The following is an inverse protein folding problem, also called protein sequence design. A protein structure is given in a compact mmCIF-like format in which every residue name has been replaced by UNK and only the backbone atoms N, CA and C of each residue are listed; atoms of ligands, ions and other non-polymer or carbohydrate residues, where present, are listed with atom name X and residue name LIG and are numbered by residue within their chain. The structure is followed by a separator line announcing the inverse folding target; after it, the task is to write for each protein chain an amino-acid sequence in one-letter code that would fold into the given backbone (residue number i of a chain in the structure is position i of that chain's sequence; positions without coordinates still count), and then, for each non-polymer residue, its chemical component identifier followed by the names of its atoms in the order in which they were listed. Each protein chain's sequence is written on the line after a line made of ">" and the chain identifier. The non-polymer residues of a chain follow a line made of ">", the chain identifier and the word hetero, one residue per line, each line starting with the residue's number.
data_IF_172864493374
#
_entry.id   IF_172864493374
#
_cell.length_a   1.000
_cell.length_b   1.000
_cell.length_c   1.000
_cell.angle_alpha   90.00
_cell.angle_beta   90.00
_cell.angle_gamma   90.00
#
_symmetry.space_group_name_H-M   'P 1'
#
loop_
_entity.id
_entity.type
_entity.pdbx_description
1 polymer ?
#
# COMPACT_ATOMS: atom_id res chain seq x y z
N UNK A 1 24.15 66.66 40.59
CA UNK A 1 24.63 65.22 39.71
C UNK A 1 23.40 64.43 39.83
N UNK A 2 22.71 64.17 38.42
CA UNK A 2 21.42 62.90 38.29
C UNK A 2 22.49 61.90 37.75
N UNK A 3 22.52 60.96 38.79
CA UNK A 3 22.40 59.53 37.52
C UNK A 3 21.16 58.84 37.07
N UNK A 4 21.28 58.69 35.88
CA UNK A 4 20.14 58.09 35.46
C UNK A 4 20.94 56.63 34.71
N UNK A 5 20.60 55.26 34.93
CA UNK A 5 20.77 54.37 35.43
C UNK A 5 19.56 53.53 34.37
N UNK A 6 20.00 53.63 32.36
CA UNK A 6 19.57 52.92 31.82
C UNK A 6 19.33 51.30 31.73
N UNK A 7 18.26 50.80 31.89
CA UNK A 7 18.47 49.19 31.71
C UNK A 7 18.18 48.80 30.71
N UNK A 8 18.90 48.19 30.49
CA UNK A 8 19.12 47.11 29.08
C UNK A 8 18.54 45.72 29.04
N UNK A 9 17.13 45.78 28.35
CA UNK A 9 16.38 44.51 28.85
C UNK A 9 17.26 43.75 27.43
N UNK A 10 17.88 43.01 28.10
CA UNK A 10 18.22 41.63 27.03
C UNK A 10 17.12 40.60 26.84
N UNK A 11 16.13 40.73 25.88
CA UNK A 11 15.40 39.62 25.33
C UNK A 11 16.08 38.42 24.47
N UNK A 12 16.12 37.44 25.40
CA UNK A 12 16.96 36.24 24.83
C UNK A 12 15.35 35.59 24.07
N UNK A 13 15.58 35.85 22.98
CA UNK A 13 15.11 34.74 21.86
C UNK A 13 15.38 33.21 22.06
N UNK A 14 15.01 32.81 22.95
CA UNK A 14 14.68 31.38 22.85
C UNK A 14 13.86 30.60 21.43
N UNK A 15 14.73 29.97 20.97
CA UNK A 15 14.37 29.64 19.12
C UNK A 15 14.00 28.24 20.25
N UNK A 16 12.73 28.12 19.67
CA UNK A 16 11.89 26.60 20.19
C UNK A 16 12.84 25.65 19.00
N UNK A 17 13.80 24.83 19.15
CA UNK A 17 14.30 23.84 18.28
C UNK A 17 12.95 23.43 18.24
N UNK A 18 12.13 22.72 17.62
CA UNK A 18 11.63 21.41 17.43
C UNK A 18 12.32 20.91 16.82
N UNK A 19 12.61 19.72 17.79
CA UNK A 19 13.46 18.22 17.56
C UNK A 19 13.04 17.68 16.84
N UNK A 20 13.83 17.85 15.46
CA UNK A 20 13.50 16.81 14.18
C UNK A 20 13.79 15.29 14.56
N UNK A 21 12.51 14.39 13.76
CA UNK A 21 12.43 13.24 14.20
C UNK A 21 13.35 12.76 13.66
N UNK A 22 14.40 11.20 14.45
CA UNK A 22 15.01 10.94 13.43
C UNK A 22 15.29 9.92 12.76
N UNK A 23 13.80 9.38 12.08
CA UNK A 23 12.98 9.11 10.98
C UNK A 23 12.32 9.92 10.13
N UNK A 24 12.39 9.21 8.66
CA UNK A 24 11.01 9.57 7.87
C UNK A 24 10.61 8.44 7.59
N UNK A 25 9.27 8.77 7.60
CA UNK A 25 8.15 7.65 7.20
C UNK A 25 7.10 7.96 6.24
N UNK A 26 6.18 7.37 6.15
CA UNK A 26 4.98 7.62 4.74
C UNK A 26 3.69 7.10 5.27
N UNK A 27 2.80 8.29 4.62
CA UNK A 27 1.25 7.85 5.08
C UNK A 27 0.81 8.21 3.51
N UNK A 28 -0.24 7.44 2.89
CA UNK A 28 -1.07 8.09 1.51
C UNK A 28 -2.36 7.24 2.06
N UNK A 29 -3.12 8.30 1.37
CA UNK A 29 -4.57 8.39 2.46
C UNK A 29 -5.55 8.97 1.02
N UNK A 30 -6.74 8.75 0.98
CA UNK A 30 -7.81 9.33 0.39
C UNK A 30 -8.22 10.49 0.81
N UNK A 31 -8.60 11.44 -0.40
CA UNK A 31 -8.98 12.81 -0.32
C UNK A 31 -10.21 13.01 0.42
N UNK A 32 -11.06 12.11 -0.62
CA UNK A 32 -12.64 11.50 0.33
C UNK A 32 -12.71 10.62 1.41
N UNK A 33 -13.96 10.96 2.30
CA UNK A 33 -14.43 9.73 2.77
C UNK A 33 -15.30 8.62 2.65
N UNK A 34 -15.16 7.64 3.04
CA UNK A 34 -16.46 6.39 2.91
C UNK A 34 -16.67 5.96 3.77
N UNK A 35 -17.97 5.82 3.54
CA UNK A 35 -18.72 5.04 4.70
C UNK A 35 -19.69 4.11 4.12
N UNK A 36 -19.21 3.02 5.20
CA UNK A 36 -19.40 1.29 4.72
C UNK A 36 -18.78 1.05 3.19
N UNK A 37 -18.87 -0.37 3.27
CA UNK A 37 -17.94 -0.86 1.94
C UNK A 37 -17.11 -2.11 2.40
N UNK A 38 -17.07 -2.11 0.86
CA UNK A 38 -15.57 -3.44 1.50
C UNK A 38 -14.44 -3.09 0.50
N UNK A 39 -13.09 -3.05 1.52
CA UNK A 39 -12.19 -2.24 1.31
C UNK A 39 -11.02 -3.37 1.45
N UNK A 40 -10.15 -3.31 0.21
CA UNK A 40 -9.33 -4.87 -0.09
C UNK A 40 -8.09 -3.79 -0.44
N UNK A 41 -6.66 -4.31 -0.13
CA UNK A 41 -5.53 -4.32 -0.26
C UNK A 41 -4.39 -5.56 -0.53
N UNK A 42 -3.49 -5.42 -1.64
CA UNK A 42 -2.91 -6.59 -1.80
C UNK A 42 -1.18 -5.52 -1.68
N UNK A 43 -0.82 -6.43 -0.27
CA UNK A 43 0.47 -5.67 -0.12
C UNK A 43 1.71 -6.46 0.39
N UNK A 44 2.85 -6.58 0.57
CA UNK A 44 3.94 -6.20 1.26
C UNK A 44 4.37 -6.07 2.24
N UNK A 45 4.40 -6.75 3.97
CA UNK A 45 4.78 -5.25 4.53
C UNK A 45 6.01 -5.10 4.64
N UNK A 46 6.42 -4.16 5.42
CA UNK A 46 7.54 -4.45 5.88
C UNK A 46 8.20 -4.77 7.43
N UNK A 47 9.58 -5.31 6.92
CA UNK A 47 10.26 -6.21 7.98
C UNK A 47 11.03 -5.34 8.69
N UNK A 48 10.96 -5.46 9.79
CA UNK A 48 12.23 -5.62 11.19
C UNK A 48 11.26 -5.14 12.14
N UNK A 49 11.72 -5.06 13.44
CA UNK A 49 11.14 -4.86 14.79
C UNK A 49 11.23 -3.44 15.14
N UNK A 50 9.92 -3.49 15.48
CA UNK A 50 9.87 -1.78 16.02
C UNK A 50 9.06 -0.75 14.97
N UNK A 51 8.79 -1.67 13.88
CA UNK A 51 8.15 -1.11 12.50
C UNK A 51 6.76 -1.48 12.62
N UNK A 52 6.04 -0.18 11.82
CA UNK A 52 4.37 -0.93 11.71
C UNK A 52 4.33 -0.43 10.11
N UNK A 53 3.80 -1.74 9.18
CA UNK A 53 3.13 -1.02 8.51
C UNK A 53 1.88 -1.47 8.16
N UNK A 54 0.51 -0.66 7.44
CA UNK A 54 -0.70 -0.77 7.71
C UNK A 54 -1.57 -0.69 6.52
N UNK A 55 -2.63 -1.11 6.45
CA UNK A 55 -3.93 -0.47 5.87
C UNK A 55 -5.33 -0.76 6.56
N UNK A 56 -5.63 0.42 6.70
CA UNK A 56 -6.79 1.13 7.35
C UNK A 56 -7.34 2.16 7.23
N UNK A 57 -8.33 2.43 7.99
CA UNK A 57 -9.29 3.71 7.37
C UNK A 57 -9.54 4.42 8.64
N UNK A 58 -9.81 5.20 8.62
CA UNK A 58 -9.97 6.33 10.06
C UNK A 58 -11.00 7.25 9.74
N UNK A 59 -11.61 8.10 10.82
CA UNK A 59 -12.03 9.55 10.69
C UNK A 59 -11.79 10.44 10.60
N UNK A 60 -11.13 11.35 9.64
CA UNK A 60 -10.23 12.14 9.77
C UNK A 60 -10.97 13.87 10.78
N UNK A 61 -10.94 13.52 12.04
CA UNK A 61 -11.50 14.23 13.12
C UNK A 61 -10.53 15.48 13.16
N UNK A 62 -9.10 15.15 12.73
CA UNK A 62 -8.15 16.33 13.18
C UNK A 62 -8.90 17.53 12.10
N UNK A 63 -8.95 17.22 10.47
CA UNK A 63 -9.32 18.48 10.05
C UNK A 63 -10.81 19.14 10.47
N UNK A 64 -11.45 18.26 10.94
CA UNK A 64 -12.63 18.81 11.69
C UNK A 64 -12.82 19.86 12.91
N UNK A 65 -10.79 19.83 13.45
CA UNK A 65 -10.52 20.22 14.37
C UNK A 65 -10.86 19.75 15.86
N UNK A 66 -11.70 18.76 16.20
CA UNK A 66 -11.66 17.79 16.98
C UNK A 66 -10.52 17.20 17.56
N UNK A 67 -10.76 16.49 18.55
CA UNK A 67 -9.79 15.97 19.65
C UNK A 67 -9.86 15.12 21.01
N UNK A 68 -9.18 14.39 21.53
CA UNK A 68 -9.45 12.68 22.16
C UNK A 68 -10.34 12.30 21.81
N UNK A 69 -10.09 10.70 22.45
CA UNK A 69 -10.45 9.64 21.99
C UNK A 69 -12.02 9.15 21.34
N UNK A 70 -12.73 10.26 22.31
CA UNK A 70 -14.12 10.28 21.81
C UNK A 70 -14.15 10.33 20.28
N UNK A 71 -13.52 10.91 19.20
CA UNK A 71 -13.74 11.06 18.51
C UNK A 71 -12.62 9.99 17.42
N UNK A 72 -12.25 9.16 17.81
CA UNK A 72 -12.05 8.52 16.54
C UNK A 72 -12.27 7.16 16.66
N UNK A 73 -12.35 6.96 15.04
CA UNK A 73 -12.66 5.75 14.93
C UNK A 73 -12.02 5.25 13.60
N UNK A 74 -11.60 3.81 13.58
CA UNK A 74 -10.84 3.57 12.66
C UNK A 74 -11.14 1.66 12.79
N UNK A 75 -10.54 1.35 11.45
CA UNK A 75 -10.53 -0.20 11.25
C UNK A 75 -8.88 -0.83 10.53
N UNK A 76 -8.78 -1.52 11.46
CA UNK A 76 -7.31 -1.70 10.70
C UNK A 76 -6.93 -2.86 10.79
N UNK A 77 -5.60 -2.79 9.60
CA UNK A 77 -4.63 -4.50 9.51
C UNK A 77 -3.60 -4.10 9.85
N UNK A 78 -2.60 -4.30 10.48
CA UNK A 78 -1.78 -3.89 11.35
C UNK A 78 -0.52 -4.56 11.39
N UNK A 79 0.66 -4.70 10.35
CA UNK A 79 1.90 -5.71 10.10
C UNK A 79 3.06 -4.67 11.28
N UNK A 80 3.57 -5.88 12.55
CA UNK A 80 4.66 -6.07 13.23
C UNK A 80 5.73 -6.51 12.60
N UNK A 81 6.59 -5.69 12.03
CA UNK A 81 7.54 -5.66 11.59
C UNK A 81 8.86 -6.85 12.23
N UNK A 82 8.46 -6.94 13.63
CA UNK A 82 9.13 -7.90 14.92
C UNK A 82 8.20 -9.72 14.56
N UNK A 83 6.60 -10.02 13.49
CA UNK A 83 6.15 -10.92 13.67
C UNK A 83 6.31 -11.82 12.23
N UNK A 84 7.10 -12.72 11.93
CA UNK A 84 7.50 -13.04 10.91
C UNK A 84 6.21 -14.44 10.40
N UNK A 85 5.03 -14.17 10.88
CA UNK A 85 3.86 -14.93 10.56
C UNK A 85 2.56 -14.41 11.33
N UNK A 86 2.37 -12.97 11.88
CA UNK A 86 1.44 -12.52 12.49
C UNK A 86 0.65 -11.31 11.90
N UNK A 87 -0.42 -11.34 12.05
CA UNK A 87 -0.81 -9.94 11.67
C UNK A 87 -2.32 -9.52 12.16
N UNK A 88 -2.27 -7.74 13.23
CA UNK A 88 -2.94 -7.64 14.31
C UNK A 88 -4.05 -7.09 12.88
N UNK A 89 -5.35 -7.15 13.58
CA UNK A 89 -6.69 -5.95 13.16
C UNK A 89 -7.27 -5.65 14.12
N UNK A 90 -7.35 -4.64 14.25
CA UNK A 90 -8.48 -3.73 15.21
C UNK A 90 -9.21 -3.05 14.90
N UNK A 91 -10.45 -2.75 15.67
CA UNK A 91 -11.82 -1.46 15.44
C UNK A 91 -11.27 -0.76 16.81
N UNK A 92 -11.30 0.99 16.35
CA UNK A 92 -11.52 2.16 17.78
C UNK A 92 -12.70 2.43 17.28
N UNK A 93 -13.10 2.65 18.22
CA UNK A 93 -14.52 3.48 18.48
C UNK A 93 -14.37 4.39 19.58
N UNK A 94 -15.48 5.11 19.45
CA UNK A 94 -15.71 6.36 20.52
C UNK A 94 -15.01 6.11 22.28
N UNK A 95 -15.88 5.07 22.36
CA UNK A 95 -15.79 4.44 24.02
C UNK A 95 -14.34 3.53 24.27
N UNK A 96 -14.06 2.73 23.45
CA UNK A 96 -12.87 1.28 23.59
C UNK A 96 -12.24 2.04 22.66
N UNK A 97 -10.65 1.57 22.73
CA UNK A 97 -10.22 2.43 21.55
C UNK A 97 -9.25 1.28 21.26
N UNK A 98 -9.10 -0.27 21.69
CA UNK A 98 -8.61 -1.50 21.43
C UNK A 98 -9.55 -2.84 21.35
N UNK A 99 -9.73 -2.92 20.41
CA UNK A 99 -10.42 -4.34 19.75
C UNK A 99 -9.80 -5.19 19.23
N UNK A 100 -8.65 -5.64 19.95
CA UNK A 100 -7.85 -6.07 19.10
C UNK A 100 -7.17 -8.00 18.86
N UNK A 101 -7.23 -8.12 17.90
CA UNK A 101 -6.76 -9.52 17.73
C UNK A 101 -5.43 -9.70 16.71
N UNK A 102 -5.35 -10.72 17.27
CA UNK A 102 -3.67 -11.01 16.69
C UNK A 102 -4.15 -12.78 15.55
N UNK A 103 -3.95 -12.66 14.51
CA UNK A 103 -4.06 -13.89 13.46
C UNK A 103 -2.67 -14.22 13.42
N UNK A 104 -2.35 -15.60 12.91
CA UNK A 104 -1.39 -16.29 13.07
C UNK A 104 -1.55 -16.85 11.53
N UNK A 105 -0.72 -16.44 11.15
CA UNK A 105 -0.45 -16.62 9.25
C UNK A 105 0.34 -17.85 8.99
N UNK A 106 -0.08 -18.09 7.57
CA UNK A 106 0.47 -19.61 6.94
C UNK A 106 2.26 -19.25 6.50
N UNK A 107 2.42 -17.94 6.32
CA UNK A 107 3.41 -17.58 5.61
C UNK A 107 3.97 -16.24 6.42
N UNK A 108 5.06 -15.62 5.37
CA UNK A 108 6.05 -14.83 6.55
C UNK A 108 5.07 -13.47 5.26
N UNK A 109 4.27 -12.16 6.11
CA UNK A 109 3.73 -11.07 5.31
C UNK A 109 4.90 -10.28 4.77
N UNK A 110 6.14 -10.62 5.32
CA UNK A 110 7.26 -9.56 4.63
C UNK A 110 7.92 -9.90 2.96
N UNK A 111 7.73 -11.52 3.12
CA UNK A 111 8.02 -11.99 1.79
C UNK A 111 7.65 -12.19 0.34
N UNK A 112 6.01 -12.26 0.25
CA UNK A 112 5.04 -12.11 -0.22
C UNK A 112 3.98 -11.25 -0.46
N UNK A 113 3.54 -10.80 -1.76
CA UNK A 113 2.45 -10.15 -1.55
C UNK A 113 1.00 -10.69 -1.32
N UNK A 114 0.50 -10.63 -0.11
CA UNK A 114 -0.72 -10.89 0.08
C UNK A 114 -2.61 -10.12 0.18
N UNK A 115 -3.68 -10.59 0.03
CA UNK A 115 -4.88 -9.52 0.16
C UNK A 115 -5.35 -9.55 1.37
N UNK A 116 -5.17 -8.28 1.81
CA UNK A 116 -6.36 -7.81 3.16
C UNK A 116 -7.48 -6.99 3.20
N UNK A 117 -8.34 -8.19 3.53
CA UNK A 117 -9.36 -6.87 3.39
C UNK A 117 -10.41 -6.89 4.41
N UNK A 118 -11.64 -5.63 4.57
CA UNK A 118 -12.55 -5.94 5.37
C UNK A 118 -13.88 -5.16 4.75
N UNK A 119 -14.88 -5.75 5.58
CA UNK A 119 -16.02 -5.17 5.41
C UNK A 119 -16.44 -4.90 6.63
N UNK A 120 -17.24 -3.57 6.11
CA UNK A 120 -18.11 -2.63 7.10
C UNK A 120 -19.00 -2.46 6.72
N UNK A 121 -19.99 -2.47 7.45
CA UNK A 121 -21.76 -2.86 7.32
C UNK A 121 -22.07 -2.11 8.16
N UNK A 122 -23.52 -1.63 8.57
CA UNK A 122 -24.15 -1.24 9.82
C UNK A 122 -23.92 -1.98 10.40
N UNK A 123 -23.97 -3.51 10.58
CA UNK A 123 -24.43 -4.66 11.71
C UNK A 123 -23.00 -5.30 11.93
N UNK A 124 -21.69 -5.02 10.98
CA UNK A 124 -20.59 -6.16 11.26
C UNK A 124 -19.95 -5.56 10.49
N UNK A 125 -18.47 -5.81 11.25
CA UNK A 125 -17.59 -5.87 10.66
C UNK A 125 -16.63 -7.10 10.43
N UNK A 126 -15.93 -7.33 9.21
CA UNK A 126 -15.44 -8.60 8.70
C UNK A 126 -14.50 -8.73 8.17
N UNK A 127 -13.20 -9.32 8.40
CA UNK A 127 -12.14 -9.21 8.18
C UNK A 127 -11.32 -10.77 7.58
N UNK A 128 -10.93 -10.60 6.15
CA UNK A 128 -10.18 -11.58 5.31
C UNK A 128 -8.73 -11.45 4.92
N UNK A 129 -8.14 -12.79 4.68
CA UNK A 129 -6.80 -12.25 4.26
C UNK A 129 -6.91 -13.89 3.38
N UNK A 130 -6.39 -13.32 2.24
CA UNK A 130 -6.29 -13.80 1.19
C UNK A 130 -7.53 -14.81 0.83
N UNK A 131 -8.63 -13.77 0.75
CA UNK A 131 -9.90 -14.25 1.02
C UNK A 131 -10.58 -15.73 1.95
N UNK A 132 -10.05 -15.69 2.83
CA UNK A 132 -10.40 -16.23 3.79
C UNK A 132 -10.90 -15.31 5.13
N UNK A 133 -12.19 -15.58 5.53
CA UNK A 133 -13.00 -14.80 6.75
C UNK A 133 -12.20 -15.14 7.83
N UNK A 134 -11.03 -14.49 8.65
CA UNK A 134 -10.40 -14.32 10.13
C UNK A 134 -11.08 -13.78 11.23
N UNK A 135 -11.82 -12.61 10.69
CA UNK A 135 -12.49 -11.99 12.30
C UNK A 135 -13.71 -11.58 11.69
N UNK A 136 -15.40 -11.73 12.63
CA UNK A 136 -16.34 -11.75 12.13
C UNK A 136 -16.77 -10.86 13.86
N UNK A 137 -17.20 -9.25 13.78
CA UNK A 137 -17.77 -8.90 14.54
C UNK A 137 -18.70 -8.10 14.33
N UNK A 138 -19.59 -8.73 15.30
CA UNK A 138 -21.07 -8.23 15.66
C UNK A 138 -21.52 -7.43 16.58
N UNK A 139 -20.48 -7.26 17.30
CA UNK A 139 -21.02 -6.76 18.49
C UNK A 139 -20.94 -5.19 18.35
N UNK A 140 -22.36 -4.25 19.29
CA UNK A 140 -22.96 -3.43 19.28
C UNK A 140 -22.02 -1.78 18.91
N UNK A 141 -21.25 -2.07 19.52
CA UNK A 141 -20.17 -1.28 19.41
C UNK A 141 -19.71 -0.59 17.80
N UNK A 142 -19.48 -1.79 17.05
CA UNK A 142 -19.65 -1.62 15.56
C UNK A 142 -20.35 -0.45 14.84
N UNK A 143 -21.59 -0.53 15.91
CA UNK A 143 -22.75 0.74 15.29
C UNK A 143 -22.51 2.15 15.54
N UNK A 144 -21.68 2.45 16.38
CA UNK A 144 -21.01 3.51 16.70
C UNK A 144 -19.93 4.08 15.68
N UNK A 145 -19.44 3.64 14.90
CA UNK A 145 -18.76 3.70 13.43
C UNK A 145 -19.55 4.34 12.30
N UNK A 146 -20.26 5.24 12.95
CA UNK A 146 -21.48 6.22 12.03
C UNK A 146 -20.87 7.09 10.68
N UNK A 147 -19.73 7.58 10.89
CA UNK A 147 -19.25 8.32 9.93
C UNK A 147 -18.08 7.99 9.17
N UNK A 148 -18.15 8.53 7.68
CA UNK A 148 -17.42 8.35 7.00
C UNK A 148 -15.62 8.30 7.35
N UNK A 149 -14.71 7.33 6.47
CA UNK A 149 -13.28 7.32 7.16
C UNK A 149 -12.41 7.93 5.77
N UNK A 150 -11.25 7.80 5.83
CA UNK A 150 -10.66 8.35 5.05
C UNK A 150 -9.86 6.50 4.32
N UNK A 151 -9.32 5.99 3.60
CA UNK A 151 -8.87 5.02 3.17
C UNK A 151 -7.12 5.10 3.46
N UNK A 152 -6.19 4.75 4.36
CA UNK A 152 -4.73 4.87 4.42
C UNK A 152 -4.18 3.86 4.58
N UNK A 153 -3.13 3.89 4.45
CA UNK A 153 -1.69 3.12 4.19
C UNK A 153 -0.45 4.14 4.83
N UNK A 154 0.30 3.33 5.91
CA UNK A 154 1.57 4.23 6.01
C UNK A 154 2.54 3.15 6.45
N UNK A 155 3.86 3.69 7.02
CA UNK A 155 4.93 3.32 7.26
C UNK A 155 5.51 3.86 8.62
N UNK A 156 5.60 3.43 10.17
CA UNK A 156 5.69 4.27 10.84
C UNK A 156 6.90 3.69 11.69
N UNK A 157 7.42 4.26 13.31
CA UNK A 157 7.84 3.61 14.17
C UNK A 157 7.56 4.37 15.17
N UNK A 158 7.09 3.50 15.48
CA UNK A 158 6.08 3.78 17.17
C UNK A 158 6.73 3.95 18.55
N UNK A 159 7.30 4.75 19.63
CA UNK A 159 7.91 5.04 20.73
C UNK A 159 7.21 3.23 21.24
N UNK A 160 6.40 2.43 20.97
CA UNK A 160 6.23 1.33 22.19
C UNK A 160 6.66 0.31 21.74
N UNK A 161 7.65 -0.19 22.64
CA UNK A 161 8.86 -1.29 22.35
C UNK A 161 7.80 -2.70 22.96
N UNK A 162 7.14 -2.41 23.57
CA UNK A 162 5.95 -3.89 24.11
C UNK A 162 5.15 -4.10 23.04
N UNK A 163 5.00 -2.97 22.13
CA UNK A 163 3.83 -3.46 21.13
C UNK A 163 4.36 -4.05 20.01
N UNK A 164 5.62 -3.20 19.49
CA UNK A 164 5.99 -3.90 17.92
C UNK A 164 7.74 -4.19 17.89
N UNK A 165 8.22 -4.02 19.33
CA UNK A 165 9.73 -4.47 19.04
C UNK A 165 10.46 -3.58 19.26
N UNK A 166 12.07 -3.87 20.25
CA UNK A 166 12.89 -2.51 20.41
C UNK A 166 13.07 -2.54 18.51
N UNK A 167 13.23 -1.41 18.60
CA UNK A 167 13.97 -0.72 16.97
C UNK A 167 15.14 -0.80 16.81
N UNK A 168 15.28 -1.86 15.12
CA UNK A 168 16.76 -2.14 14.92
C UNK A 168 16.90 -0.92 13.73
N UNK A 169 17.87 -0.27 14.21
CA UNK A 169 18.06 0.79 12.52
C UNK A 169 18.77 0.32 11.59
N UNK A 170 19.64 -1.03 12.02
CA UNK A 170 19.91 -1.49 10.77
C UNK A 170 19.32 -2.00 9.82
N UNK A 171 18.20 -2.16 10.09
CA UNK A 171 16.82 -2.68 9.25
C UNK A 171 16.27 -1.30 8.05
N UNK A 172 17.08 -0.28 8.16
CA UNK A 172 16.82 1.05 7.36
C UNK A 172 17.68 0.91 6.01
N UNK A 173 16.94 1.39 5.24
CA UNK A 173 15.48 1.74 4.58
C UNK A 173 14.75 0.45 4.84
N UNK A 174 13.49 0.76 5.03
CA UNK A 174 12.81 -0.55 4.88
C UNK A 174 11.88 0.11 4.48
N UNK A 175 11.14 -0.95 3.52
CA UNK A 175 9.85 -1.14 2.42
C UNK A 175 8.66 -1.93 3.13
N UNK A 176 7.12 -0.77 2.60
CA UNK A 176 6.44 -1.90 2.98
C UNK A 176 5.64 -1.49 0.99
N UNK A 177 5.46 -2.55 0.50
CA UNK A 177 4.50 -2.23 -1.20
C UNK A 177 2.89 -2.54 -1.30
N UNK A 178 3.03 -1.78 -2.01
CA UNK A 178 0.99 -2.08 -2.35
C UNK A 178 0.75 -2.06 -3.54
N UNK A 179 0.09 -3.04 -4.18
CA UNK A 179 0.05 -3.62 -5.47
C UNK A 179 -0.95 -3.12 -6.28
N UNK A 180 -1.92 -2.93 -5.06
CA UNK A 180 -3.39 -2.36 -5.34
C UNK A 180 -4.44 -2.01 -4.33
N UNK A 181 -5.23 -1.04 -4.25
CA UNK A 181 -6.14 -1.32 -3.58
C UNK A 181 -7.48 -0.98 -4.52
N UNK A 182 -8.76 -1.58 -3.75
CA UNK A 182 -10.12 -2.06 -4.71
C UNK A 182 -10.85 -1.38 -3.02
N UNK A 183 -11.69 -0.21 -3.74
CA UNK A 183 -13.09 0.12 -2.92
C UNK A 183 -14.40 -0.53 -3.72
N UNK A 184 -15.35 -1.21 -2.58
CA UNK A 184 -16.28 -1.26 -2.94
C UNK A 184 -17.27 -0.67 -2.18
N UNK A 185 -18.31 -0.44 -2.94
CA UNK A 185 -19.15 0.62 -1.98
C UNK A 185 -20.52 -0.65 -1.77
N UNK A 186 -20.90 -0.46 -0.18
CA UNK A 186 -21.97 -0.84 0.67
C UNK A 186 -23.22 -0.75 -0.64
N UNK A 187 -24.12 -1.95 -1.18
CA UNK A 187 -25.10 -1.58 -2.23
C UNK A 187 -26.09 -2.98 -2.03
N UNK A 188 -26.38 -3.34 -0.53
CA UNK A 188 -27.29 -4.43 -0.13
C UNK A 188 -29.01 -4.10 -1.37
N UNK A 189 -28.75 -5.92 -1.55
CA UNK A 189 -29.44 -6.12 -2.89
C UNK A 189 -29.25 -6.25 -4.25
N UNK A 190 -27.89 -5.68 -4.02
CA UNK A 190 -27.58 -6.17 -5.98
C UNK A 190 -27.07 -7.40 -6.00
N UNK A 191 -27.03 -8.03 -5.29
CA UNK A 191 -26.15 -9.43 -5.54
C UNK A 191 -24.65 -8.93 -6.37
N UNK A 192 -24.07 -8.63 -6.07
CA UNK A 192 -22.68 -8.25 -6.34
C UNK A 192 -21.47 -8.99 -6.32
N UNK A 193 -21.02 -8.69 -5.17
CA UNK A 193 -19.61 -9.10 -4.70
C UNK A 193 -19.83 -8.78 -2.58
N UNK A 194 -18.32 -9.94 -2.38
CA UNK A 194 -18.40 -9.85 -0.96
C UNK A 194 -19.70 -11.05 -0.41
N UNK A 195 -19.44 -10.91 1.18
CA UNK A 195 -20.87 -10.98 1.84
C UNK A 195 -21.77 -11.29 1.64
N UNK A 196 -22.88 -11.85 1.50
CA UNK A 196 -23.98 -11.71 0.80
C UNK A 196 -24.30 -10.89 -0.21
N UNK A 197 -23.35 -11.06 -1.43
CA UNK A 197 -23.17 -9.97 -2.54
C UNK A 197 -23.91 -8.42 -2.18
N UNK A 198 -23.21 -8.29 -1.40
CA UNK A 198 -23.52 -6.55 -0.67
C UNK A 198 -22.79 -5.22 -1.52
N UNK A 199 -21.89 -5.96 -1.93
CA UNK A 199 -20.72 -4.81 -2.31
C UNK A 199 -20.69 -4.52 -3.80
N UNK A 200 -20.39 -3.69 -4.37
CA UNK A 200 -20.05 -3.20 -5.64
C UNK A 200 -19.45 -2.43 -6.22
N UNK A 201 -18.07 -2.98 -6.99
CA UNK A 201 -16.47 -2.35 -7.21
C UNK A 201 -17.04 -0.76 -7.79
N UNK A 202 -16.43 0.35 -7.02
CA UNK A 202 -16.19 1.68 -7.12
C UNK A 202 -15.21 1.99 -8.10
N UNK A 203 -14.11 1.43 -7.24
CA UNK A 203 -12.85 1.96 -8.13
C UNK A 203 -11.98 0.45 -7.91
N UNK A 204 -11.11 0.73 -8.24
CA UNK A 204 -9.68 -0.13 -8.19
C UNK A 204 -8.61 1.28 -8.54
N UNK A 205 -7.18 1.29 -7.75
CA UNK A 205 -6.14 2.07 -8.25
C UNK A 205 -4.72 0.86 -7.95
N UNK A 206 -4.10 0.82 -9.17
CA UNK A 206 -3.10 -0.04 -9.66
C UNK A 206 -1.49 0.71 -9.16
N UNK A 207 -1.78 1.97 -8.76
CA UNK A 207 -0.46 2.67 -8.68
C UNK A 207 0.51 2.79 -9.24
N UNK A 208 0.01 3.00 -10.91
CA UNK A 208 0.56 3.31 -11.75
C UNK A 208 1.13 5.00 -12.31
N UNK A 209 0.12 5.89 -11.53
CA UNK A 209 0.75 7.05 -11.64
C UNK A 209 -0.15 7.65 -10.16
N UNK A 210 0.36 9.15 -9.77
CA UNK A 210 -0.12 9.86 -8.30
C UNK A 210 -1.62 10.47 -8.98
N UNK A 211 -2.88 9.94 -8.87
CA UNK A 211 -3.64 10.14 -9.12
C UNK A 211 -4.43 11.47 -7.47
N UNK A 212 -3.96 12.63 -8.06
CA UNK A 212 -4.46 13.37 -6.84
C UNK A 212 -5.61 14.03 -6.81
N UNK A 213 -6.28 13.72 -7.42
CA UNK A 213 -8.16 14.05 -7.00
C UNK A 213 -8.50 13.02 -6.01
N UNK A 214 -8.18 11.38 -5.79
CA UNK A 214 -8.15 10.78 -5.07
C UNK A 214 -7.09 10.75 -3.97
N UNK A 215 -6.00 10.90 -4.11
CA UNK A 215 -4.80 10.76 -3.05
C UNK A 215 -4.39 11.55 -2.68
N UNK A 216 -3.85 11.76 -1.31
CA UNK A 216 -2.24 13.31 -0.95
C UNK A 216 -1.55 12.21 0.36
N UNK A 217 -0.33 12.87 0.02
CA UNK A 217 0.67 12.66 0.33
C UNK A 217 1.19 13.21 2.32
N UNK A 218 1.04 12.61 3.08
CA UNK A 218 0.40 13.49 4.37
C UNK A 218 2.17 13.95 4.62
N UNK A 219 2.36 14.79 6.00
CA UNK A 219 3.59 15.70 6.14
C UNK A 219 3.43 16.06 7.50
N UNK A 220 2.67 15.30 8.19
CA UNK A 220 2.76 15.14 9.95
C UNK A 220 3.59 13.95 10.65
N UNK A 221 3.42 14.64 11.74
CA UNK A 221 3.70 13.66 12.85
C UNK A 221 2.86 13.74 14.12
N UNK A 222 3.24 12.44 15.29
CA UNK A 222 2.62 12.88 16.39
C UNK A 222 3.55 12.29 17.46
N UNK A 223 3.44 12.59 18.70
CA UNK A 223 4.00 12.27 19.86
C UNK A 223 5.02 10.79 20.04
N UNK A 224 3.82 9.78 19.51
CA UNK A 224 4.17 8.49 19.42
C UNK A 224 4.70 8.12 18.92
N UNK A 225 5.08 8.82 17.39
CA UNK A 225 5.71 8.20 16.47
C UNK A 225 7.10 9.10 16.21
N UNK A 226 8.49 8.32 15.87
CA UNK A 226 9.10 8.79 16.08
C UNK A 226 9.70 8.79 14.61
N UNK A 227 9.19 9.08 13.17
CA UNK A 227 9.05 9.12 12.13
C UNK A 227 8.14 10.56 11.83
N UNK A 228 9.05 11.60 11.02
CA UNK A 228 8.67 12.53 10.23
C UNK A 228 7.45 12.05 8.90
N UNK A 229 6.33 12.09 8.76
CA UNK A 229 6.07 11.53 7.37
C UNK A 229 6.48 12.75 6.43
N UNK A 230 7.04 12.34 5.31
CA UNK A 230 7.69 13.08 3.92
C UNK A 230 7.50 12.53 2.88
N UNK A 231 6.49 13.23 1.73
CA UNK A 231 6.19 13.28 0.42
C UNK A 231 6.90 12.05 -0.27
N UNK A 232 8.32 12.61 0.02
CA UNK A 232 9.56 11.75 -0.97
C UNK A 232 9.55 10.23 -0.63
N UNK A 233 9.39 9.76 0.83
CA UNK A 233 8.85 8.42 0.99
C UNK A 233 8.04 7.40 0.72
N UNK A 234 6.92 8.64 0.24
CA UNK A 234 5.63 7.42 -0.87
C UNK A 234 6.18 7.73 -2.37
N UNK A 235 6.82 6.55 -2.85
CA UNK A 235 6.72 6.60 -4.34
C UNK A 235 5.83 5.44 -4.97
N UNK A 236 5.57 5.91 -5.98
CA UNK A 236 4.73 5.32 -6.96
C UNK A 236 5.90 4.96 -7.91
N UNK A 237 6.57 3.76 -8.01
CA UNK A 237 7.24 3.22 -9.03
C UNK A 237 7.40 1.41 -9.38
N UNK A 238 7.31 1.20 -10.51
CA UNK A 238 6.93 0.02 -10.92
C UNK A 238 5.79 -0.51 -10.61
N UNK A 239 4.37 0.42 -11.41
CA UNK A 239 3.55 -0.43 -10.68
C UNK A 239 2.76 -0.53 -9.37
N UNK A 240 3.72 -0.12 -8.19
CA UNK A 240 3.65 -0.08 -6.81
C UNK A 240 3.54 1.20 -6.68
N UNK A 241 2.67 1.22 -5.06
CA UNK A 241 2.96 2.29 -4.25
C UNK A 241 4.22 1.55 -2.89
N UNK A 242 5.00 2.32 -2.65
CA UNK A 242 6.28 2.04 -2.27
C UNK A 242 6.45 3.04 -1.08
N UNK A 243 6.11 2.52 0.40
CA UNK A 243 6.41 3.32 1.70
C UNK A 243 6.90 3.01 2.48
N UNK A 244 8.37 4.42 2.50
CA UNK A 244 9.66 4.25 3.12
C UNK A 244 9.71 4.52 4.31
N UNK A 245 10.52 4.20 5.47
CA UNK A 245 11.12 3.90 6.43
C UNK A 245 12.55 4.51 6.34
N UNK A 246 13.27 5.60 6.18
CA UNK A 246 14.48 5.93 6.41
C UNK A 246 14.96 6.27 7.52
N UNK A 247 16.26 6.47 7.53
CA UNK A 247 16.83 7.81 8.20
C UNK A 247 16.49 9.15 8.01
N UNK A 248 16.99 10.00 9.01
CA UNK A 248 15.97 12.01 8.50
C UNK A 248 17.65 12.29 7.10
N UNK A 249 18.32 11.62 7.24
CA UNK A 249 19.48 11.94 6.27
C UNK A 249 18.96 11.84 4.62
N UNK A 250 18.27 10.67 4.52
CA UNK A 250 17.62 10.42 3.43
C UNK A 250 16.26 9.87 3.28
N UNK A 251 15.89 9.85 1.77
CA UNK A 251 14.17 9.49 1.19
C UNK A 251 14.33 9.11 0.48
N UNK A 252 12.63 8.71 -0.27
CA UNK A 252 12.50 7.74 -0.81
C UNK A 252 12.89 6.06 -0.97
N UNK A 253 12.67 5.69 -2.19
CA UNK A 253 13.06 4.09 -2.63
C UNK A 253 14.71 3.82 -3.46
N UNK A 254 15.47 3.78 -2.47
CA UNK A 254 16.59 3.10 -3.57
C UNK A 254 16.69 1.69 -3.65
N UNK A 255 15.54 0.85 -3.18
CA UNK A 255 15.79 -0.94 -3.16
C UNK A 255 15.93 -1.07 -5.21
N UNK A 256 16.18 -2.95 -5.29
CA UNK A 256 16.63 -3.20 -6.46
C UNK A 256 14.82 -2.74 -7.31
N UNK A 257 14.72 -2.80 -8.44
CA UNK A 257 13.46 -3.38 -8.63
C UNK A 257 12.76 -4.78 -8.52
N UNK A 258 13.79 -5.16 -8.75
CA UNK A 258 13.36 -7.15 -8.97
C UNK A 258 13.05 -7.26 -7.52
N UNK A 259 13.70 -6.65 -6.32
CA UNK A 259 13.47 -6.81 -5.14
C UNK A 259 12.04 -7.34 -4.93
N UNK A 260 10.65 -6.32 -5.66
CA UNK A 260 9.61 -5.97 -5.30
C UNK A 260 8.93 -7.26 -6.01
N UNK A 261 9.51 -7.85 -6.69
CA UNK A 261 8.70 -9.13 -7.79
C UNK A 261 8.81 -9.92 -6.51
N UNK A 262 8.00 -11.09 -6.56
CA UNK A 262 7.16 -11.81 -6.01
C UNK A 262 7.84 -12.78 -5.64
N UNK A 263 8.77 -13.03 -4.56
CA UNK A 263 9.44 -14.48 -4.09
C UNK A 263 8.53 -15.67 -3.59
N UNK A 264 7.30 -16.23 -4.44
CA UNK A 264 6.69 -16.65 -3.89
C UNK A 264 6.59 -18.26 -4.16
N UNK A 265 7.60 -18.18 -4.86
CA UNK A 265 8.28 -19.74 -5.22
C UNK A 265 10.25 -19.58 -5.73
N UNK A 266 10.47 -20.53 -5.10
CA UNK A 266 11.34 -20.70 -5.48
C UNK A 266 12.16 -21.34 -6.62
N UNK A 267 11.12 -21.08 -7.53
CA UNK A 267 11.23 -21.01 -8.93
C UNK A 267 11.37 -19.74 -9.86
N UNK A 268 12.38 -19.00 -9.95
CA UNK A 268 12.85 -17.91 -10.42
C UNK A 268 11.67 -17.61 -11.64
N UNK A 269 10.81 -17.27 -11.58
CA UNK A 269 9.91 -16.41 -12.39
C UNK A 269 10.23 -15.28 -11.87
N UNK A 270 11.26 -14.58 -12.96
CA UNK A 270 11.50 -13.11 -13.01
C UNK A 270 10.09 -12.68 -13.73
N UNK A 271 9.63 -11.81 -13.09
CA UNK A 271 8.37 -10.99 -13.50
C UNK A 271 9.36 -9.44 -14.54
N UNK A 272 8.71 -9.68 -15.39
CA UNK A 272 9.65 -8.47 -16.50
C UNK A 272 8.49 -7.29 -16.40
N UNK A 273 9.66 -6.15 -16.15
CA UNK A 273 8.83 -4.95 -16.15
C UNK A 273 8.24 -3.99 -16.88
N UNK A 274 6.81 -4.06 -17.50
CA UNK A 274 5.97 -3.67 -18.72
C UNK A 274 5.41 -1.97 -18.52
N UNK A 275 6.00 -1.27 -19.25
CA UNK A 275 5.03 -0.33 -19.47
C UNK A 275 4.67 0.27 -20.79
N UNK A 276 3.72 1.45 -21.08
CA UNK A 276 2.75 1.66 -20.05
C UNK A 276 1.96 0.22 -19.62
N UNK A 277 1.12 0.22 -18.13
CA UNK A 277 0.21 -0.58 -17.50
C UNK A 277 -0.96 0.13 -17.05
N UNK A 278 -1.83 0.39 -17.17
CA UNK A 278 -2.45 0.26 -18.43
C UNK A 278 -2.33 0.85 -19.41
N UNK A 279 -1.94 -0.19 -20.60
CA UNK A 279 -2.11 0.31 -21.96
C UNK A 279 -3.16 0.22 -22.51
N UNK A 280 -2.91 0.77 -23.81
CA UNK A 280 -4.03 1.16 -24.87
C UNK A 280 -3.77 0.43 -26.28
N UNK A 281 -2.83 1.02 -26.89
CA UNK A 281 -1.99 0.20 -27.86
C UNK A 281 -0.85 -0.15 -27.90
N UNK A 282 0.12 -0.15 -27.19
CA UNK A 282 1.47 -0.70 -26.81
C UNK A 282 1.89 -0.74 -25.49
N UNK A 283 2.65 -1.26 -25.35
CA UNK A 283 3.46 -1.51 -24.48
C UNK A 283 5.11 -1.66 -24.40
N UNK A 284 5.87 -1.37 -23.89
CA UNK A 284 7.04 -1.67 -23.92
C UNK A 284 7.75 -2.43 -22.35
N UNK A 285 8.59 -3.63 -23.05
CA UNK A 285 8.86 -4.45 -21.75
C UNK A 285 10.20 -4.30 -21.92
N UNK A 286 10.57 -3.69 -20.72
CA UNK A 286 12.46 -3.83 -20.14
C UNK A 286 12.88 -5.00 -20.25
N UNK A 287 13.76 -5.76 -20.64
CA UNK A 287 15.04 -6.78 -20.54
C UNK A 287 15.51 -6.65 -19.29
N UNK A 288 15.83 -7.44 -18.41
CA UNK A 288 16.46 -7.01 -17.59
C UNK A 288 18.13 -7.81 -17.82
N UNK A 289 18.92 -7.36 -17.02
CA UNK A 289 20.42 -8.12 -17.66
C UNK A 289 20.44 -8.87 -17.43
N UNK A 290 19.74 -10.46 -16.43
CA UNK A 290 19.67 -11.44 -16.13
C UNK A 290 19.25 -12.15 -17.35
N UNK A 291 18.25 -11.84 -17.88
CA UNK A 291 17.96 -12.44 -19.56
C UNK A 291 19.14 -12.11 -20.18
N UNK A 292 19.78 -13.11 -20.55
CA UNK A 292 21.02 -12.94 -21.53
C UNK A 292 21.02 -14.26 -22.28
N UNK A 293 19.81 -14.85 -22.56
CA UNK A 293 19.34 -15.59 -23.76
C UNK A 293 18.56 -14.98 -24.87
N UNK A 294 18.64 -15.70 -25.74
CA UNK A 294 18.38 -15.29 -27.08
C UNK A 294 16.71 -15.36 -26.49
N UNK A 295 15.97 -14.30 -26.86
CA UNK A 295 14.29 -14.64 -26.77
C UNK A 295 13.34 -14.75 -27.83
N UNK A 296 13.11 -15.98 -27.99
CA UNK A 296 11.97 -16.97 -29.19
C UNK A 296 10.68 -15.68 -29.43
N UNK A 297 10.13 -15.46 -28.33
CA UNK A 297 8.57 -14.74 -28.43
C UNK A 297 7.99 -14.20 -27.45
N UNK A 298 7.05 -13.61 -27.69
CA UNK A 298 6.02 -13.00 -27.03
C UNK A 298 4.73 -13.68 -27.13
N UNK A 299 3.74 -14.09 -26.24
CA UNK A 299 2.66 -14.25 -26.71
C UNK A 299 1.63 -13.71 -25.08
N UNK A 300 0.82 -13.43 -25.48
CA UNK A 300 -0.63 -12.77 -24.78
C UNK A 300 -1.68 -13.87 -24.86
N UNK A 301 -2.36 -14.16 -23.17
CA UNK A 301 -3.27 -15.06 -23.03
C UNK A 301 -4.21 -13.71 -22.14
N UNK A 302 -5.65 -14.06 -22.42
CA UNK A 302 -7.19 -13.79 -21.61
C UNK A 302 -7.00 -14.10 -20.43
N UNK A 303 -7.94 -13.57 -19.22
CA UNK A 303 -8.76 -14.65 -17.63
C UNK A 303 -8.40 -16.11 -18.02
N UNK A 304 -8.74 -16.28 -19.72
CA UNK A 304 -9.51 -17.88 -19.69
C UNK A 304 -8.20 -18.70 -20.47
N UNK A 305 -6.95 -17.76 -20.51
CA UNK A 305 -5.86 -18.77 -20.86
C UNK A 305 -5.60 -18.77 -22.59
N UNK A 306 -6.62 -18.57 -23.05
CA UNK A 306 -6.87 -18.14 -24.76
C UNK A 306 -5.76 -17.36 -25.59
N UNK A 307 -5.15 -17.35 -26.05
CA UNK A 307 -4.13 -16.72 -26.65
C UNK A 307 -4.63 -15.87 -27.69
N UNK A 308 -4.48 -13.88 -27.27
CA UNK A 308 -5.15 -13.65 -28.33
C UNK A 308 -3.79 -12.36 -29.07
N UNK A 309 -2.87 -12.85 -28.68
CA UNK A 309 -1.52 -11.99 -29.17
C UNK A 309 -0.25 -13.32 -29.31
N UNK A 310 -0.07 -13.09 -30.38
CA UNK A 310 1.42 -13.98 -29.92
C UNK A 310 2.47 -13.27 -31.32
N UNK A 311 3.92 -13.09 -31.31
CA UNK A 311 5.06 -12.58 -31.87
C UNK A 311 6.35 -13.72 -31.63
N UNK A 312 6.89 -14.10 -32.83
CA UNK A 312 8.45 -14.21 -32.44
C UNK A 312 9.67 -12.98 -33.69
N UNK A 313 8.42 -11.92 -33.82
CA UNK A 313 9.01 -10.93 -34.40
C UNK A 313 8.92 -9.74 -33.90
N UNK A 314 10.36 -9.19 -33.27
CA UNK A 314 10.08 -7.81 -32.31
C UNK A 314 11.85 -7.15 -32.04
N UNK A 315 12.06 -6.17 -32.05
CA UNK A 315 13.10 -5.29 -32.24
C UNK A 315 13.51 -4.91 -30.53
N UNK A 316 14.93 -5.58 -30.49
CA UNK A 316 14.79 -5.34 -29.53
C UNK A 316 16.28 -4.23 -29.17
N UNK A 317 16.17 -3.21 -28.58
CA UNK A 317 16.92 -1.53 -28.53
C UNK A 317 16.81 -1.72 -27.18
N UNK A 318 18.63 -1.93 -26.66
CA UNK A 318 18.88 -0.96 -25.53
C UNK A 318 17.86 -2.40 -24.74
N UNK A 319 18.24 -3.43 -24.51
CA UNK A 319 17.11 -4.28 -23.54
C UNK A 319 15.59 -3.47 -23.58
N UNK A 320 14.72 -3.12 -24.51
CA UNK A 320 13.82 -2.38 -24.11
C UNK A 320 13.04 -3.36 -25.61
N UNK A 321 11.57 -3.82 -25.36
CA UNK A 321 11.19 -4.37 -26.68
C UNK A 321 9.68 -3.61 -26.57
N UNK A 322 9.37 -2.89 -27.50
CA UNK A 322 8.09 -2.44 -27.80
C UNK A 322 6.84 -3.51 -28.71
N UNK A 323 5.85 -3.82 -27.85
CA UNK A 323 4.43 -4.40 -28.54
C UNK A 323 3.93 -3.26 -28.84
N UNK A 324 3.17 -3.58 -30.28
CA UNK A 324 2.20 -2.97 -30.62
C UNK A 324 1.10 -3.72 -31.26
N UNK A 325 -0.21 -3.27 -30.51
CA UNK A 325 -1.53 -4.49 -30.64
C UNK A 325 -2.25 -3.68 -31.61
N UNK A 326 -3.08 -4.49 -32.43
CA UNK A 326 -4.42 -4.30 -33.31
C UNK A 326 -5.45 -3.98 -32.12
N UNK A 327 -5.92 -2.42 -32.10
CA UNK A 327 -7.40 -2.57 -31.05
C UNK A 327 -8.44 -3.08 -31.38
N UNK A 328 -8.37 -3.58 -32.44
CA UNK A 328 -9.49 -4.13 -32.52
C UNK A 328 -9.88 -5.70 -32.10
N UNK A 329 -8.57 -6.11 -31.51
CA UNK A 329 -8.45 -7.64 -31.87
C UNK A 329 -8.46 -7.81 -29.80
N UNK A 330 -8.35 -6.74 -29.03
CA UNK A 330 -8.66 -6.58 -27.90
C UNK A 330 -10.30 -6.16 -27.11
N UNK A 331 -10.63 -6.57 -25.64
CA UNK A 331 -11.37 -5.84 -24.97
C UNK A 331 -10.83 -5.36 -23.78
N UNK A 332 -11.13 -4.25 -23.39
CA UNK A 332 -10.78 -3.99 -21.67
C UNK A 332 -10.79 -4.96 -20.89
N UNK A 333 -9.51 -5.43 -19.99
CA UNK A 333 -9.61 -6.02 -19.50
C UNK A 333 -7.96 -6.53 -18.72
N UNK A 334 -7.94 -7.57 -18.20
CA UNK A 334 -6.28 -8.13 -17.48
C UNK A 334 -6.34 -9.23 -18.72
N UNK A 335 -4.85 -9.22 -18.98
CA UNK A 335 -4.26 -9.95 -19.70
C UNK A 335 -2.73 -11.05 -19.08
N UNK A 336 -2.30 -11.76 -19.10
CA UNK A 336 -0.99 -12.20 -18.86
C UNK A 336 -0.07 -12.59 -20.52
N UNK A 337 1.40 -11.96 -20.19
CA UNK A 337 2.04 -12.19 -21.22
C UNK A 337 3.32 -13.23 -20.67
N UNK A 338 3.89 -13.26 -21.60
CA UNK A 338 4.65 -14.38 -21.58
C UNK A 338 6.03 -14.23 -22.55
N UNK A 339 7.23 -13.50 -22.17
CA UNK A 339 8.20 -13.97 -23.05
C UNK A 339 8.89 -15.13 -22.81
N UNK A 340 9.53 -15.68 -23.97
CA UNK A 340 9.97 -17.07 -24.11
C UNK A 340 11.64 -16.74 -24.54
N UNK A 341 12.63 -17.45 -23.94
CA UNK A 341 13.68 -17.92 -23.85
C UNK A 341 13.86 -19.26 -24.59
N UNK A 342 14.97 -19.80 -25.06
CA UNK A 342 15.76 -21.18 -24.98
C UNK A 342 15.48 -22.20 -23.83
N UNK A 343 15.37 -21.48 -22.71
CA UNK A 343 15.63 -22.22 -21.25
C UNK A 343 14.09 -21.56 -20.76
N UNK A 344 13.75 -20.49 -20.38
CA UNK A 344 12.63 -20.27 -19.43
C UNK A 344 11.87 -19.30 -20.30
N UNK A 345 10.68 -19.56 -19.49
CA UNK A 345 9.61 -18.13 -19.60
C UNK A 345 9.15 -17.48 -18.52
N UNK A 346 9.49 -16.28 -19.11
CA UNK A 346 8.89 -15.23 -18.35
C UNK A 346 7.98 -14.19 -17.87
N UNK A 347 7.05 -14.64 -17.05
CA UNK A 347 5.04 -14.05 -17.45
C UNK A 347 5.36 -12.58 -16.94
N UNK A 348 4.35 -11.86 -17.56
CA UNK A 348 3.92 -10.24 -16.46
C UNK A 348 2.77 -10.65 -16.50
N UNK A 349 2.28 -9.50 -16.58
CA UNK A 349 0.52 -8.68 -16.40
C UNK A 349 0.53 -7.54 -16.51
N UNK A 350 -0.88 -7.51 -17.53
CA UNK A 350 -0.98 -6.54 -18.62
C UNK A 350 -2.94 -6.40 -18.52
N UNK A 351 -2.76 -4.83 -18.25
CA UNK A 351 -4.20 -4.09 -18.24
C UNK A 351 -4.09 -3.36 -19.85
N UNK A 352 -5.35 -3.62 -20.13
CA UNK A 352 -5.53 -3.26 -21.37
C UNK A 352 -7.12 -2.28 -21.33
N UNK A 353 -7.25 -1.25 -21.97
CA UNK A 353 -7.65 0.15 -21.16
C UNK A 353 -7.95 0.00 -23.61
N UNK A 354 -9.47 0.14 -23.52
CA UNK A 354 -10.14 1.53 -24.84
C UNK A 354 -9.77 2.55 -24.96
#
# INVERSE_FOLDING_TARGET
>A
MKFSITSILFFVFGSIVFSQKPYHGAEYRTIENHQYGRFEVRMKSAFGSGIVSSFFTIKDYWAEGLSGTANWREIDFETLGQHTNKIQTNIITAYETHHVELHTLMYNPHVGFHTYAFEWTPEHIKFFIDNQLVRNDENTYVQTLESGQKIMMNIWQPIWEDWVGPFDESTLPAYAFYDWVKYYAYTPGTENYGSNNNFTLDWVDDFDYFDSNRWEKATHTWTANNAQFVQENAVLQYGYLILCLTDNTTSGYSGDPLSVLDNQNNDKSKTLVVYPNPFNSSFTIQIPDYINKEIKGINLVDITGKSVFSTSRFYNKNGMITVTLNKESLSSGLYYGTLETDEEKHIFKLTYIQ
#
